data_IF_206234541065
#
_entry.id   IF_206234541065
#
_cell.length_a   1.000
_cell.length_b   1.000
_cell.length_c   1.000
_cell.angle_alpha   90.00
_cell.angle_beta   90.00
_cell.angle_gamma   90.00
#
_symmetry.space_group_name_H-M   'P 1'
#
loop_
_entity.id
_entity.type
_entity.pdbx_description
1 polymer ?
#
# COMPACT_ATOMS: atom_id res chain seq x y z
N UNK A 1 13.81 -33.46 48.96
CA UNK A 1 13.53 -33.47 48.38
C UNK A 1 12.72 -32.28 47.31
N UNK A 2 13.37 -31.20 46.72
CA UNK A 2 13.15 -30.15 45.60
C UNK A 2 12.63 -30.46 44.63
N UNK A 3 11.38 -30.08 44.43
CA UNK A 3 10.76 -30.25 42.64
C UNK A 3 11.26 -28.64 42.14
N UNK A 4 11.91 -28.86 40.95
CA UNK A 4 12.46 -28.00 39.78
C UNK A 4 11.05 -27.47 39.43
N UNK A 5 10.44 -26.67 39.60
CA UNK A 5 9.54 -26.27 38.56
C UNK A 5 10.05 -26.00 36.93
N UNK A 6 9.99 -26.13 36.23
CA UNK A 6 10.23 -25.85 34.87
C UNK A 6 9.62 -24.64 34.31
N UNK A 7 9.77 -23.48 34.55
CA UNK A 7 8.68 -22.45 33.73
C UNK A 7 9.27 -22.23 32.50
N UNK A 8 8.41 -22.88 31.42
CA UNK A 8 8.14 -22.78 30.11
C UNK A 8 8.22 -21.47 29.81
N UNK A 9 9.16 -20.95 29.12
CA UNK A 9 9.40 -19.54 28.72
C UNK A 9 8.55 -19.57 27.01
N UNK A 10 7.20 -19.75 27.19
CA UNK A 10 6.64 -19.43 25.84
C UNK A 10 7.09 -18.35 25.34
N UNK A 11 7.63 -17.98 24.51
CA UNK A 11 8.40 -16.95 23.87
C UNK A 11 7.37 -16.69 22.65
N UNK A 12 6.19 -15.63 23.26
CA UNK A 12 5.47 -14.92 22.36
C UNK A 12 6.12 -14.79 20.82
N UNK A 13 6.01 -15.64 20.09
CA UNK A 13 7.02 -15.23 19.27
C UNK A 13 5.91 -13.59 18.49
N UNK A 14 7.35 -12.48 18.84
CA UNK A 14 6.62 -10.60 18.39
C UNK A 14 6.19 -10.91 16.92
N UNK A 15 5.00 -10.59 16.49
CA UNK A 15 4.16 -11.07 15.15
C UNK A 15 5.06 -10.22 14.43
N UNK A 16 6.24 -10.50 13.22
CA UNK A 16 6.52 -9.51 12.48
C UNK A 16 6.03 -8.71 11.87
N UNK A 17 6.36 -7.24 12.10
CA UNK A 17 5.89 -6.15 11.24
C UNK A 17 5.48 -6.23 10.23
N UNK A 18 4.52 -5.73 9.46
CA UNK A 18 3.76 -5.47 8.02
C UNK A 18 5.41 -4.53 7.47
N UNK A 19 6.00 -5.07 6.05
CA UNK A 19 6.53 -4.55 5.37
C UNK A 19 5.81 -3.57 3.94
N UNK A 20 5.84 -2.21 4.21
CA UNK A 20 5.29 -1.60 3.12
C UNK A 20 6.55 -1.10 2.10
N UNK A 21 6.99 -1.78 1.13
CA UNK A 21 7.99 -1.08 -0.15
C UNK A 21 6.53 0.06 -0.24
N UNK A 22 7.14 1.59 -0.70
CA UNK A 22 6.50 2.54 -1.23
C UNK A 22 7.72 3.59 -1.81
N UNK A 23 7.24 4.12 -2.68
CA UNK A 23 7.58 5.82 -3.30
C UNK A 23 6.92 6.84 -2.87
N UNK A 24 7.95 7.94 -2.39
CA UNK A 24 7.04 9.08 -1.53
C UNK A 24 5.85 9.35 -2.72
N UNK A 25 6.28 9.31 -3.91
CA UNK A 25 5.58 10.71 -4.78
C UNK A 25 4.28 9.69 -5.76
N UNK A 26 4.65 8.50 -5.38
CA UNK A 26 3.57 7.67 -6.22
C UNK A 26 2.16 7.59 -5.47
N UNK A 27 0.95 8.08 -6.30
CA UNK A 27 -0.39 8.23 -6.22
C UNK A 27 -0.81 7.01 -5.07
N UNK A 28 -0.96 5.89 -6.08
CA UNK A 28 -0.90 4.56 -5.36
C UNK A 28 -0.48 4.28 -4.09
N UNK A 29 0.82 4.51 -3.62
CA UNK A 29 1.63 4.63 -2.57
C UNK A 29 1.11 5.45 -1.41
N UNK A 30 0.73 6.79 -1.91
CA UNK A 30 0.16 8.00 -1.11
C UNK A 30 -1.10 7.35 -0.18
N UNK A 31 -2.18 6.88 -0.89
CA UNK A 31 -3.18 6.86 -0.61
C UNK A 31 -2.97 4.89 0.53
N UNK A 32 -2.75 4.24 0.05
CA UNK A 32 -1.76 3.54 1.25
C UNK A 32 -1.55 3.79 1.99
N UNK A 33 -0.28 4.31 2.41
CA UNK A 33 0.02 5.03 3.52
C UNK A 33 -0.96 5.75 4.36
N UNK A 34 -1.84 6.49 3.72
CA UNK A 34 -2.79 7.33 4.19
C UNK A 34 -3.79 6.25 5.19
N UNK A 35 -4.36 5.34 4.35
CA UNK A 35 -5.34 4.14 5.15
C UNK A 35 -4.90 3.82 6.60
N UNK A 36 -3.19 3.06 6.07
CA UNK A 36 -2.89 2.63 7.12
C UNK A 36 -2.35 3.05 8.27
N UNK A 37 -2.30 4.59 8.00
CA UNK A 37 -2.43 5.72 9.08
C UNK A 37 -3.21 6.02 9.52
N UNK A 38 -4.48 6.04 8.84
CA UNK A 38 -5.88 6.49 9.41
C UNK A 38 -6.75 5.16 10.48
N UNK A 39 -5.93 3.57 10.00
CA UNK A 39 -6.24 2.70 10.59
C UNK A 39 -5.31 2.28 11.53
N UNK A 40 -4.43 3.26 11.95
CA UNK A 40 -3.46 3.25 13.01
C UNK A 40 -2.63 1.65 13.43
N UNK A 41 -2.39 1.05 11.60
CA UNK A 41 -1.43 0.37 11.32
C UNK A 41 -0.10 0.42 11.47
N UNK A 42 0.84 0.29 11.77
CA UNK A 42 1.95 -0.29 12.14
C UNK A 42 2.83 -0.38 11.09
N UNK A 43 3.64 0.02 10.28
CA UNK A 43 4.19 -0.55 9.16
C UNK A 43 5.39 -0.47 9.44
N UNK A 44 6.86 -1.06 8.71
CA UNK A 44 8.01 -0.79 8.63
C UNK A 44 8.17 -0.32 6.79
N UNK A 45 8.32 0.61 6.35
CA UNK A 45 8.24 1.59 5.75
C UNK A 45 9.63 1.01 4.90
N UNK A 46 9.79 0.63 3.74
CA UNK A 46 11.16 0.89 2.36
C UNK A 46 10.29 1.68 1.43
N UNK A 47 11.03 2.87 1.92
CA UNK A 47 11.30 3.82 0.78
C UNK A 47 12.01 3.08 -0.45
N UNK A 48 11.49 2.94 -1.46
CA UNK A 48 12.59 2.83 -3.14
C UNK A 48 12.74 3.63 -4.11
N UNK A 49 13.85 3.41 -5.09
CA UNK A 49 14.19 4.14 -5.64
C UNK A 49 13.59 3.48 -6.93
N UNK A 50 13.00 4.26 -7.75
CA UNK A 50 12.55 3.48 -9.31
C UNK A 50 13.03 2.99 -10.16
N UNK A 51 14.71 3.59 -10.13
CA UNK A 51 15.58 3.18 -11.18
C UNK A 51 16.55 1.77 -10.52
N UNK A 52 16.24 1.58 -9.28
CA UNK A 52 16.92 0.43 -8.52
C UNK A 52 16.19 -0.10 -7.60
N UNK A 53 15.04 -0.78 -7.85
CA UNK A 53 14.37 -1.58 -7.09
C UNK A 53 15.06 -2.44 -6.09
N UNK A 54 15.03 -2.88 -4.98
CA UNK A 54 15.45 -3.82 -3.89
C UNK A 54 15.23 -5.58 -4.69
N UNK A 55 16.01 -6.33 -5.17
CA UNK A 55 15.73 -7.82 -4.97
C UNK A 55 14.51 -8.62 -4.29
N UNK A 56 14.87 -7.81 -3.03
CA UNK A 56 13.69 -8.58 -1.90
C UNK A 56 12.33 -8.51 -2.54
N UNK A 57 11.88 -6.48 -3.05
CA UNK A 57 10.48 -6.32 -3.49
C UNK A 57 10.28 -7.13 -4.67
N UNK A 58 11.37 -7.40 -5.68
CA UNK A 58 11.18 -7.87 -6.97
C UNK A 58 10.74 -9.40 -6.92
N UNK A 59 11.42 -10.12 -5.82
CA UNK A 59 11.14 -11.70 -5.56
C UNK A 59 9.49 -11.79 -4.96
N UNK A 60 8.97 -11.05 -4.57
CA UNK A 60 8.07 -11.07 -3.47
C UNK A 60 6.39 -10.56 -4.69
N UNK A 61 7.02 -9.87 -5.95
CA UNK A 61 5.94 -9.57 -6.29
C UNK A 61 6.68 -8.72 -8.05
N UNK A 62 5.71 -9.87 -8.67
CA UNK A 62 6.02 -10.02 -10.66
C UNK A 62 5.96 -8.93 -11.21
N UNK A 63 5.19 -7.89 -10.50
CA UNK A 63 5.07 -6.42 -11.35
C UNK A 63 5.86 -5.27 -10.30
N UNK A 64 6.43 -5.94 -9.85
CA UNK A 64 7.74 -5.00 -9.16
C UNK A 64 7.07 -3.49 -8.93
N UNK A 65 5.98 -3.06 -8.81
CA UNK A 65 4.97 -1.84 -8.80
C UNK A 65 4.76 -1.43 -7.58
N UNK A 66 5.04 -0.27 -7.01
CA UNK A 66 4.58 0.08 -5.70
C UNK A 66 2.85 0.83 -5.69
N UNK A 67 2.42 0.77 -4.17
CA UNK A 67 2.77 -0.19 -3.29
C UNK A 67 2.76 -1.30 -3.23
N UNK A 68 3.61 -2.48 -2.43
CA UNK A 68 3.56 -3.16 -2.01
C UNK A 68 3.70 -3.65 -0.62
N UNK A 69 2.22 -4.58 0.42
CA UNK A 69 2.76 -4.74 1.61
C UNK A 69 3.29 -5.80 1.59
N UNK A 70 3.84 -6.70 2.29
CA UNK A 70 4.18 -8.06 2.83
C UNK A 70 3.95 -8.36 4.19
N UNK A 71 2.84 -9.19 4.34
CA UNK A 71 2.34 -9.67 5.55
C UNK A 71 3.24 -10.63 5.69
N UNK A 72 3.02 -11.39 7.23
CA UNK A 72 3.71 -12.57 7.80
C UNK A 72 3.00 -13.98 6.52
N UNK A 73 2.03 -14.29 5.95
CA UNK A 73 1.19 -14.85 5.38
C UNK A 73 0.95 -14.70 3.95
N UNK A 74 1.01 -13.14 3.30
CA UNK A 74 0.09 -12.84 2.17
C UNK A 74 0.78 -11.44 1.51
N UNK A 75 1.49 -11.59 0.34
CA UNK A 75 1.31 -10.44 -0.08
C UNK A 75 -0.03 -9.63 -0.65
N UNK A 76 0.17 -8.30 -0.16
CA UNK A 76 -0.93 -7.25 -1.27
C UNK A 76 -0.08 -6.38 -2.21
N UNK A 77 0.32 -6.18 -3.20
CA UNK A 77 0.48 -5.60 -4.56
C UNK A 77 -0.09 -4.82 -5.19
N UNK A 78 -1.42 -4.35 -4.35
CA UNK A 78 -2.33 -3.43 -4.75
C UNK A 78 -2.96 -2.62 -4.09
N UNK A 79 -2.60 -1.12 -4.70
CA UNK A 79 -3.02 -0.47 -3.17
C UNK A 79 -4.54 -0.68 -2.93
N UNK A 80 -5.45 -0.89 -3.57
CA UNK A 80 -6.72 -1.09 -3.13
C UNK A 80 -7.45 -2.12 -2.26
N UNK A 81 -6.28 -3.26 -2.23
CA UNK A 81 -6.40 -4.31 -1.59
C UNK A 81 -5.17 -4.31 -0.36
N UNK A 82 -4.56 -3.36 -0.29
CA UNK A 82 -4.32 -2.77 1.12
C UNK A 82 -4.87 -1.69 1.83
N UNK A 83 -5.56 -1.40 1.28
CA UNK A 83 -6.86 -0.19 1.71
C UNK A 83 -7.93 -0.99 2.28
N UNK A 84 -8.59 -2.35 1.81
CA UNK A 84 -9.42 -3.43 1.98
C UNK A 84 -9.15 -3.74 3.03
N UNK A 85 -7.58 -4.62 3.45
CA UNK A 85 -7.28 -5.12 3.99
C UNK A 85 -7.05 -3.97 5.52
N UNK A 86 -6.28 -3.40 5.61
CA UNK A 86 -6.74 -2.03 6.46
C UNK A 86 -8.03 -1.61 7.52
N UNK A 87 -8.96 -1.22 6.32
CA UNK A 87 -9.91 -0.95 6.80
C UNK A 87 -10.79 -2.34 7.20
N UNK A 88 -10.48 -3.80 6.96
CA UNK A 88 -11.53 -4.82 7.56
C UNK A 88 -10.81 -4.64 8.72
N UNK A 89 -9.22 -4.88 8.86
CA UNK A 89 -9.00 -4.53 10.61
C UNK A 89 -8.84 -3.59 11.52
N UNK A 90 -8.95 -2.40 11.03
CA UNK A 90 -9.41 -1.34 11.94
C UNK A 90 -9.88 0.07 11.33
N UNK A 91 -11.47 0.39 11.38
CA UNK A 91 -11.85 1.41 10.59
C UNK A 91 -12.66 2.63 11.48
N UNK A 92 -11.55 2.61 11.91
CA UNK A 92 -12.04 4.36 13.17
C UNK A 92 -13.06 5.37 12.70
N UNK A 93 -13.13 5.41 11.48
CA UNK A 93 -13.36 6.97 10.58
C UNK A 93 -14.38 6.13 9.72
N UNK A 94 -15.01 4.77 9.94
CA UNK A 94 -16.08 4.20 9.19
C UNK A 94 -16.27 4.37 7.74
N UNK A 95 -15.11 4.31 6.85
CA UNK A 95 -14.90 4.46 5.64
C UNK A 95 -15.36 3.56 4.14
N UNK A 96 -15.23 2.35 5.27
CA UNK A 96 -15.80 0.93 4.55
C UNK A 96 -17.12 1.09 4.34
N UNK A 97 -18.20 1.65 5.25
CA UNK A 97 -19.34 1.71 5.53
C UNK A 97 -20.00 3.28 4.44
N UNK A 98 -19.10 4.21 4.09
CA UNK A 98 -19.13 5.03 3.36
C UNK A 98 -18.91 4.71 1.73
N UNK A 99 -17.75 4.13 1.63
CA UNK A 99 -17.55 3.22 0.35
C UNK A 99 -19.20 2.49 -0.11
N UNK A 100 -19.70 1.73 0.94
CA UNK A 100 -20.59 0.77 0.51
C UNK A 100 -22.11 1.38 0.30
N UNK A 101 -22.31 2.85 1.15
CA UNK A 101 -23.60 3.09 0.74
C UNK A 101 -23.79 3.57 -0.82
N UNK A 102 -23.08 3.95 -1.52
CA UNK A 102 -22.60 4.39 -3.06
C UNK A 102 -21.89 3.85 -3.60
N UNK A 103 -21.68 2.03 -3.99
CA UNK A 103 -20.69 1.20 -4.59
C UNK A 103 -20.78 1.76 -5.97
N UNK A 104 -21.34 1.85 -6.61
CA UNK A 104 -21.13 2.00 -8.11
C UNK A 104 -20.25 3.86 -8.27
N UNK A 105 -20.97 4.60 -7.31
CA UNK A 105 -20.23 5.99 -7.75
C UNK A 105 -18.97 5.81 -7.03
N UNK A 106 -18.59 5.44 -5.96
CA UNK A 106 -17.39 4.85 -5.75
C UNK A 106 -16.36 4.48 -6.18
N UNK A 107 -16.56 3.09 -6.96
CA UNK A 107 -16.13 2.68 -8.42
C UNK A 107 -15.75 3.52 -9.39
N UNK A 108 -16.61 4.38 -9.92
CA UNK A 108 -16.53 5.07 -10.89
C UNK A 108 -15.62 6.12 -10.80
N UNK A 109 -15.75 6.61 -9.48
CA UNK A 109 -14.68 7.81 -9.00
C UNK A 109 -13.75 7.38 -9.16
N UNK A 110 -13.17 6.35 -8.49
CA UNK A 110 -11.71 5.52 -8.08
C UNK A 110 -11.11 5.33 -9.78
N UNK A 111 -11.92 4.86 -10.86
CA UNK A 111 -11.82 4.34 -12.04
C UNK A 111 -10.87 5.77 -12.65
N UNK A 112 -11.78 6.62 -12.52
CA UNK A 112 -11.72 8.20 -13.00
C UNK A 112 -10.26 8.47 -12.60
N UNK A 113 -10.27 8.14 -11.48
CA UNK A 113 -8.75 8.96 -11.12
C UNK A 113 -7.67 7.78 -11.26
N UNK A 114 -7.86 6.71 -11.31
CA UNK A 114 -6.73 5.84 -11.79
C UNK A 114 -6.36 5.81 -13.35
N UNK A 115 -7.58 6.11 -14.47
CA UNK A 115 -7.52 5.88 -15.84
C UNK A 115 -7.16 7.57 -15.82
N UNK A 116 -7.90 8.22 -16.06
CA UNK A 116 -7.82 9.94 -16.64
C UNK A 116 -7.04 10.75 -15.89
N UNK A 117 -7.56 10.85 -14.98
CA UNK A 117 -6.71 11.75 -14.00
C UNK A 117 -5.54 11.07 -14.33
N UNK A 118 -4.92 10.21 -13.61
CA UNK A 118 -3.51 9.51 -13.53
C UNK A 118 -3.13 9.80 -15.07
N UNK A 119 -3.73 9.62 -16.21
CA UNK A 119 -3.04 9.57 -17.18
C UNK A 119 -2.46 10.87 -17.80
N UNK A 120 -3.16 11.90 -17.50
CA UNK A 120 -3.04 13.53 -17.52
C UNK A 120 -2.40 14.11 -16.85
N UNK A 121 -1.67 13.64 -15.33
CA UNK A 121 -0.95 13.75 -14.49
C UNK A 121 0.56 13.37 -14.79
N UNK A 122 0.29 12.10 -15.00
CA UNK A 122 1.75 11.71 -15.80
C UNK A 122 2.47 12.28 -17.53
N UNK A 123 1.42 13.00 -18.14
CA UNK A 123 1.89 13.53 -19.23
C UNK A 123 2.36 15.18 -18.61
N UNK A 124 1.46 15.59 -17.93
CA UNK A 124 2.07 16.95 -17.28
C UNK A 124 3.49 16.90 -15.96
N UNK A 125 3.93 15.68 -15.83
CA UNK A 125 4.86 15.63 -14.61
C UNK A 125 6.31 15.13 -15.84
N UNK A 126 6.11 14.50 -16.78
CA UNK A 126 7.01 13.42 -17.16
C UNK A 126 6.71 13.80 -18.64
N UNK A 127 6.15 15.01 -19.04
CA UNK A 127 6.04 15.53 -20.87
C UNK A 127 7.02 15.16 -21.74
N UNK A 128 8.59 14.64 -21.42
CA UNK A 128 9.38 14.04 -22.28
C UNK A 128 8.69 12.59 -22.83
N UNK A 129 8.78 11.91 -21.62
CA UNK A 129 8.11 10.72 -22.03
C UNK A 129 7.34 10.27 -23.28
N UNK A 130 5.95 11.63 -23.60
CA UNK A 130 4.65 11.31 -23.94
C UNK A 130 5.50 12.19 -25.70
N UNK A 131 6.81 12.71 -25.38
CA UNK A 131 7.12 13.75 -26.91
C UNK A 131 5.56 14.34 -27.22
N UNK A 132 5.49 15.65 -26.28
CA UNK A 132 4.51 16.37 -26.11
C UNK A 132 5.14 17.50 -26.48
N UNK A 133 5.13 18.10 -28.13
CA UNK A 133 5.45 19.33 -28.48
C UNK A 133 5.02 20.53 -27.44
N UNK A 134 6.00 21.58 -26.90
CA UNK A 134 5.66 22.75 -25.96
C UNK A 134 4.26 23.24 -26.17
N UNK A 135 3.54 22.88 -26.95
CA UNK A 135 2.22 23.93 -27.49
C UNK A 135 1.33 24.06 -27.00
N UNK A 136 1.17 23.54 -26.12
CA UNK A 136 -0.56 23.52 -25.42
C UNK A 136 -0.23 23.91 -24.07
N UNK A 137 0.42 24.41 -23.15
CA UNK A 137 0.02 25.14 -22.23
C UNK A 137 0.36 26.81 -21.82
#
# INVERSE_FOLDING_TARGET
>A
MILSSQINHHQTANPEKPVLYSFRRCPFAIRARLVLKVCEISVLLREIELSDKPQCMIAISSKATVPILKLPNKILDQSMDIIFWALSYNDPCNILNGWMVDKEYSEYFLDSLDNEFKNNLDRYKYSSRYKLEEEIY
#
